data_IF_167448013487
#
_entry.id   IF_167448013487
#
_cell.length_a   1.000
_cell.length_b   1.000
_cell.length_c   1.000
_cell.angle_alpha   90.00
_cell.angle_beta   90.00
_cell.angle_gamma   90.00
#
_symmetry.space_group_name_H-M   'P 1'
#
loop_
_entity.id
_entity.type
_entity.pdbx_description
1 polymer ?
#
# COMPACT_ATOMS: atom_id res chain seq x y z
N UNK A 1 -12.15 5.76 5.25
CA UNK A 1 -11.53 4.69 5.62
C UNK A 1 -10.65 3.84 7.02
N UNK A 2 -11.02 4.77 8.39
CA UNK A 2 -10.62 4.40 9.36
C UNK A 2 -11.72 2.96 9.94
N UNK A 3 -12.47 2.29 9.47
CA UNK A 3 -12.84 1.40 10.07
C UNK A 3 -13.09 -0.08 9.63
N UNK A 4 -12.18 0.24 8.22
CA UNK A 4 -11.58 -1.59 7.54
C UNK A 4 -10.15 -2.41 8.23
N UNK A 5 -9.38 -1.30 8.76
CA UNK A 5 -8.01 -1.50 9.20
C UNK A 5 -7.99 -2.59 10.24
N UNK A 6 -9.19 -2.32 11.22
CA UNK A 6 -9.12 -2.97 12.82
C UNK A 6 -9.86 -3.99 12.50
N UNK A 7 -10.93 -4.39 11.72
CA UNK A 7 -11.91 -5.50 11.59
C UNK A 7 -11.27 -6.79 11.13
N UNK A 8 -10.18 -6.46 10.08
CA UNK A 8 -9.44 -7.32 9.07
C UNK A 8 -8.25 -7.70 10.71
N UNK A 9 -8.04 -7.54 11.48
CA UNK A 9 -6.90 -7.57 12.36
C UNK A 9 -7.96 -8.80 13.39
N UNK A 10 -8.66 -7.96 13.73
CA UNK A 10 -9.79 -8.59 14.72
C UNK A 10 -10.11 -9.92 14.56
N UNK A 11 -10.75 -10.52 13.07
CA UNK A 11 -11.29 -11.66 12.42
C UNK A 11 -9.92 -12.93 12.24
N UNK A 12 -9.09 -12.33 13.02
CA UNK A 12 -7.38 -13.14 12.29
C UNK A 12 -7.65 -13.72 13.75
N UNK A 13 -8.22 -13.28 14.90
CA UNK A 13 -7.99 -13.53 16.60
C UNK A 13 -9.04 -14.69 16.96
N UNK A 14 -10.69 -14.72 16.11
CA UNK A 14 -11.73 -15.38 16.40
C UNK A 14 -11.57 -17.04 15.92
N UNK A 15 -11.00 -16.57 14.55
CA UNK A 15 -10.73 -18.18 14.05
C UNK A 15 -9.90 -19.45 14.48
N UNK A 16 -9.06 -19.41 16.06
CA UNK A 16 -8.23 -19.90 16.54
C UNK A 16 -9.05 -21.00 17.11
N UNK A 17 -10.04 -20.66 18.37
CA UNK A 17 -10.41 -21.02 19.07
C UNK A 17 -12.03 -21.79 18.57
N UNK A 18 -12.21 -22.50 17.97
CA UNK A 18 -13.41 -23.72 17.72
C UNK A 18 -13.72 -24.33 16.09
N UNK A 19 -12.57 -24.71 16.13
CA UNK A 19 -13.09 -26.40 15.12
C UNK A 19 -11.67 -27.76 14.88
N UNK A 20 -12.01 -28.33 15.05
CA UNK A 20 -10.71 -29.74 14.81
C UNK A 20 -11.34 -29.76 13.35
N UNK A 21 -10.31 -29.21 12.38
CA UNK A 21 -10.13 -29.44 10.88
C UNK A 21 -8.41 -29.06 10.78
N UNK A 22 -7.90 -29.50 10.43
CA UNK A 22 -6.53 -29.02 10.13
C UNK A 22 -6.89 -28.87 8.84
N UNK A 23 -6.87 -27.14 8.53
CA UNK A 23 -6.60 -26.01 8.03
C UNK A 23 -5.42 -26.45 6.89
N UNK A 24 -4.98 -26.49 6.14
CA UNK A 24 -3.30 -26.43 5.63
C UNK A 24 -3.46 -25.42 4.98
N UNK A 25 -3.58 -24.13 5.37
CA UNK A 25 -3.57 -22.61 4.41
C UNK A 25 -2.27 -22.31 3.85
N UNK A 26 -2.54 -22.98 2.30
CA UNK A 26 -1.83 -22.40 1.96
C UNK A 26 -2.06 -20.96 0.89
N UNK A 27 -1.68 -19.87 1.44
CA UNK A 27 -1.74 -18.75 0.98
C UNK A 27 -0.94 -18.37 0.13
N UNK A 28 -1.79 -17.70 -1.02
CA UNK A 28 -0.84 -17.54 -2.28
C UNK A 28 -1.32 -15.78 -2.10
N UNK A 29 -0.18 -14.88 -2.31
CA UNK A 29 -0.49 -13.55 -2.70
C UNK A 29 0.01 -13.01 -3.79
N UNK A 30 -0.94 -12.22 -4.48
CA UNK A 30 -0.14 -11.69 -5.51
C UNK A 30 -0.70 -9.91 -5.56
N UNK A 31 0.72 -9.67 -5.81
CA UNK A 31 1.09 -7.83 -6.32
C UNK A 31 1.23 -7.86 -7.66
N UNK A 32 0.05 -6.27 -8.01
CA UNK A 32 0.69 -5.91 -9.25
C UNK A 32 0.64 -4.29 -8.97
N UNK A 33 1.32 -3.47 -9.18
CA UNK A 33 1.28 -1.67 -10.06
C UNK A 33 1.60 -0.97 -11.34
N UNK A 34 0.64 0.24 -11.28
CA UNK A 34 0.50 0.15 -12.28
C UNK A 34 1.96 1.41 -13.09
N UNK A 35 3.09 0.74 -13.82
CA UNK A 35 4.18 1.52 -13.99
C UNK A 35 4.11 2.06 -15.34
N UNK A 36 4.70 3.04 -15.71
CA UNK A 36 5.05 3.55 -16.69
C UNK A 36 6.09 2.73 -17.78
N UNK A 37 5.97 2.55 -18.78
CA UNK A 37 6.73 1.03 -19.81
C UNK A 37 8.56 1.81 -20.22
N UNK A 38 9.35 0.73 -19.62
CA UNK A 38 10.42 0.92 -20.16
C UNK A 38 10.74 1.28 -21.34
N UNK A 39 10.95 2.23 -21.90
CA UNK A 39 11.27 2.61 -23.49
C UNK A 39 12.93 2.54 -23.74
N UNK A 40 13.77 1.57 -22.77
CA UNK A 40 15.21 2.17 -22.52
C UNK A 40 15.81 0.70 -22.69
N UNK A 41 15.40 -0.27 -22.53
CA UNK A 41 15.81 -2.10 -22.75
C UNK A 41 16.39 -2.09 -23.92
N UNK A 42 17.28 -2.36 -24.24
CA UNK A 42 17.60 -3.41 -25.58
C UNK A 42 17.80 -4.72 -25.34
N UNK A 43 17.84 -4.91 -26.62
CA UNK A 43 17.70 -6.62 -26.44
C UNK A 43 19.24 -7.32 -26.16
N UNK A 44 20.08 -6.69 -26.26
CA UNK A 44 21.50 -7.02 -25.85
C UNK A 44 21.54 -6.83 -24.30
N UNK A 45 21.13 -5.95 -23.26
CA UNK A 45 21.46 -5.51 -21.96
C UNK A 45 21.74 -6.90 -21.50
N UNK A 46 22.49 -7.19 -20.53
CA UNK A 46 22.54 -8.02 -19.52
C UNK A 46 21.92 -7.37 -18.61
N UNK A 47 21.73 -8.86 -17.77
CA UNK A 47 20.35 -8.39 -16.09
C UNK A 47 20.75 -7.49 -15.48
N UNK A 48 22.09 -6.94 -15.33
CA UNK A 48 22.38 -5.50 -14.71
C UNK A 48 21.98 -4.27 -14.86
N UNK A 49 22.33 -4.44 -16.29
CA UNK A 49 21.99 -3.07 -17.24
C UNK A 49 20.71 -3.20 -17.09
N UNK A 50 19.90 -4.22 -17.35
CA UNK A 50 18.34 -3.79 -17.02
C UNK A 50 17.89 -3.74 -15.64
N UNK A 51 18.79 -4.21 -14.52
CA UNK A 51 18.48 -3.73 -13.36
C UNK A 51 18.69 -2.21 -13.18
N UNK A 52 20.05 -1.97 -13.94
CA UNK A 52 20.06 -0.20 -13.75
C UNK A 52 19.32 0.66 -14.46
N UNK A 53 18.64 0.00 -15.44
CA UNK A 53 17.47 0.93 -15.89
C UNK A 53 16.28 1.04 -15.50
N UNK A 54 15.33 -0.03 -14.80
CA UNK A 54 14.71 -0.18 -14.09
C UNK A 54 14.72 0.51 -13.09
N UNK A 55 16.21 0.66 -11.90
CA UNK A 55 16.01 1.14 -10.95
C UNK A 55 16.15 2.83 -11.06
N UNK A 56 16.66 3.46 -11.97
CA UNK A 56 16.50 4.82 -13.01
C UNK A 56 14.82 4.99 -12.84
N UNK A 57 14.11 4.44 -13.59
CA UNK A 57 12.89 4.96 -13.73
C UNK A 57 12.61 4.65 -12.49
N UNK A 58 12.24 3.73 -11.71
CA UNK A 58 11.45 3.32 -10.05
C UNK A 58 12.03 4.45 -9.22
N UNK A 59 12.89 4.94 -9.36
CA UNK A 59 13.39 6.37 -8.61
C UNK A 59 12.80 7.66 -8.50
N UNK A 60 12.59 7.68 -10.16
CA UNK A 60 11.58 8.60 -11.10
C UNK A 60 10.45 9.22 -10.30
N UNK A 61 9.72 8.11 -10.81
CA UNK A 61 8.11 7.65 -10.89
C UNK A 61 7.92 6.91 -9.51
N UNK A 62 6.08 7.07 -9.52
CA UNK A 62 5.52 6.49 -7.82
C UNK A 62 4.67 5.41 -8.36
N UNK A 63 4.69 4.65 -7.13
CA UNK A 63 3.22 3.87 -7.33
C UNK A 63 2.20 4.34 -6.83
N UNK A 64 1.04 4.18 -7.85
CA UNK A 64 -0.04 5.09 -7.39
C UNK A 64 -1.38 4.27 -6.91
N UNK A 65 -1.32 2.94 -7.33
CA UNK A 65 -2.05 1.76 -7.16
C UNK A 65 -1.45 0.56 -6.62
N UNK A 66 -1.77 -0.35 -6.09
CA UNK A 66 -1.30 -1.40 -5.38
C UNK A 66 -2.48 -2.46 -5.36
N UNK A 67 -2.11 -3.65 -6.15
CA UNK A 67 -3.09 -4.79 -5.60
C UNK A 67 -2.58 -5.75 -4.94
N UNK A 68 -3.56 -6.42 -4.02
CA UNK A 68 -3.46 -7.64 -3.13
C UNK A 68 -4.62 -8.60 -3.36
N UNK A 69 -4.22 -9.52 -4.38
CA UNK A 69 -5.10 -10.62 -4.00
C UNK A 69 -4.49 -12.05 -3.05
N UNK A 70 -5.49 -12.70 -1.67
CA UNK A 70 -5.43 -13.75 -1.24
C UNK A 70 -6.18 -14.61 -1.21
N UNK A 71 -5.59 -15.96 -1.55
CA UNK A 71 -6.06 -16.81 -1.78
C UNK A 71 -6.52 -17.71 -0.87
N UNK A 72 -7.33 -18.75 -0.10
CA UNK A 72 -7.42 -19.36 0.38
C UNK A 72 -8.14 -20.94 -0.18
N UNK A 73 -7.96 -21.94 0.17
CA UNK A 73 -8.16 -23.37 -0.44
C UNK A 73 -9.39 -23.77 0.75
N UNK A 74 -10.30 -24.08 -0.09
CA UNK A 74 -11.86 -24.60 0.70
C UNK A 74 -11.44 -26.24 0.59
N UNK A 75 -12.68 -26.78 0.98
CA UNK A 75 -12.80 -28.28 1.47
C UNK A 75 -12.65 -28.83 0.61
N UNK A 76 -12.79 -28.47 -0.53
CA UNK A 76 -13.28 -29.24 -1.96
C UNK A 76 -12.20 -28.54 -2.75
N UNK A 77 -11.78 -28.77 -4.30
CA UNK A 77 -11.34 -27.75 -5.19
C UNK A 77 -11.47 -26.67 -5.63
N UNK A 78 -11.47 -25.95 -4.48
CA UNK A 78 -12.24 -24.85 -4.86
C UNK A 78 -11.21 -23.61 -4.13
N UNK A 79 -11.04 -22.18 -4.27
CA UNK A 79 -10.50 -21.36 -3.75
C UNK A 79 -11.15 -20.20 -3.67
N UNK A 80 -11.10 -19.52 -2.52
CA UNK A 80 -11.86 -18.38 -2.07
C UNK A 80 -10.39 -17.00 -2.00
N UNK A 81 -10.89 -15.76 -3.17
CA UNK A 81 -9.80 -15.29 -3.73
C UNK A 81 -10.60 -13.99 -2.78
N UNK A 82 -9.77 -13.15 -2.23
CA UNK A 82 -9.83 -12.06 -1.36
C UNK A 82 -9.32 -10.70 -1.75
N UNK A 83 -9.57 -9.71 -2.89
CA UNK A 83 -8.84 -8.45 -3.57
C UNK A 83 -9.03 -6.92 -3.24
N UNK A 84 -7.87 -6.86 -2.44
CA UNK A 84 -7.96 -5.49 -2.15
C UNK A 84 -6.86 -4.98 -3.11
N UNK A 85 -7.63 -3.57 -3.19
CA UNK A 85 -7.32 -2.17 -4.09
C UNK A 85 -6.48 -1.05 -3.35
N UNK A 86 -5.01 -0.93 -3.35
CA UNK A 86 -4.63 0.30 -2.23
C UNK A 86 -4.20 1.41 -3.48
N UNK A 87 -4.87 2.72 -3.07
CA UNK A 87 -4.46 3.66 -3.87
C UNK A 87 -3.41 4.45 -2.55
N UNK A 88 -2.36 4.64 -3.43
CA UNK A 88 -0.89 4.75 -2.83
C UNK A 88 -0.52 6.61 -3.20
N UNK A 89 -0.13 7.14 -1.89
CA UNK A 89 0.74 8.58 -2.09
C UNK A 89 1.60 8.21 -0.85
N UNK A 90 2.53 8.97 -1.97
CA UNK A 90 4.36 9.39 -1.22
C UNK A 90 3.70 10.46 0.17
N UNK A 91 4.27 9.74 1.30
CA UNK A 91 3.80 10.38 2.21
C UNK A 91 4.76 11.65 2.56
N UNK A 92 4.03 13.17 2.42
CA UNK A 92 4.37 14.25 3.01
C UNK A 92 4.85 14.72 3.96
N UNK A 93 5.75 14.38 4.62
CA UNK A 93 6.28 14.24 5.84
C UNK A 93 7.04 16.04 5.81
N UNK A 94 6.64 16.94 6.09
CA UNK A 94 7.69 17.77 6.44
C UNK A 94 9.07 18.05 5.22
N UNK A 95 10.29 17.92 5.69
CA UNK A 95 11.56 17.51 4.41
C UNK A 95 11.56 16.43 3.71
N UNK A 96 10.24 15.30 4.41
CA UNK A 96 10.38 14.19 2.84
C UNK A 96 9.19 15.31 2.09
N UNK A 97 9.20 15.90 1.22
CA UNK A 97 8.86 16.06 0.20
C UNK A 97 9.51 15.74 -0.96
N UNK A 98 8.65 14.73 -1.72
CA UNK A 98 8.80 13.78 -2.37
C UNK A 98 8.53 13.74 -4.15
N UNK A 99 9.38 14.74 -4.87
CA UNK A 99 8.97 14.88 -6.26
C UNK A 99 8.96 13.36 -6.80
N UNK A 100 8.05 13.29 -7.92
CA UNK A 100 7.67 12.32 -8.27
C UNK A 100 6.94 12.77 -10.03
N UNK A 101 7.68 11.97 -10.96
CA UNK A 101 7.38 12.11 -12.48
C UNK A 101 6.27 11.56 -12.76
N UNK A 102 4.83 11.86 -13.89
CA UNK A 102 4.03 11.33 -14.51
C UNK A 102 4.81 11.24 -15.91
N UNK A 103 4.18 9.94 -16.84
CA UNK A 103 4.22 10.23 -18.27
C UNK A 103 2.83 10.29 -19.16
N UNK A 104 2.78 11.41 -19.71
CA UNK A 104 1.52 11.69 -20.45
C UNK A 104 0.76 10.43 -20.84
N UNK A 105 1.40 9.01 -21.34
CA UNK A 105 1.05 8.15 -22.07
C UNK A 105 0.35 7.40 -21.08
N UNK A 106 0.77 7.08 -20.02
CA UNK A 106 0.68 6.17 -18.91
C UNK A 106 -0.49 7.09 -18.26
N UNK A 107 -1.00 8.74 -17.77
CA UNK A 107 -2.04 8.70 -17.53
C UNK A 107 -3.10 8.90 -18.57
N UNK A 108 -2.78 8.70 -19.68
CA UNK A 108 -3.70 8.38 -20.62
C UNK A 108 -4.38 7.22 -20.34
N UNK A 109 -3.42 6.22 -20.84
CA UNK A 109 -4.02 4.86 -20.22
C UNK A 109 -4.56 4.47 -19.37
N UNK A 110 -4.51 5.42 -18.11
CA UNK A 110 -4.81 5.05 -16.99
C UNK A 110 -6.62 5.65 -16.94
N UNK A 111 -6.52 6.41 -17.54
CA UNK A 111 -7.67 7.08 -17.91
C UNK A 111 -8.86 6.46 -18.47
N UNK A 112 -8.26 6.10 -19.44
CA UNK A 112 -9.21 5.15 -20.59
C UNK A 112 -9.71 3.74 -19.50
N UNK A 113 -8.88 3.68 -18.80
CA UNK A 113 -9.69 2.29 -18.16
C UNK A 113 -9.98 2.78 -16.21
N UNK A 114 -10.91 3.77 -16.27
CA UNK A 114 -11.35 4.84 -15.57
C UNK A 114 -10.89 4.92 -13.89
N UNK A 115 -9.53 4.81 -14.33
CA UNK A 115 -8.39 5.32 -12.88
C UNK A 115 -9.15 6.16 -11.91
N UNK A 116 -9.47 6.27 -10.82
CA UNK A 116 -9.93 7.62 -10.02
C UNK A 116 -8.33 8.23 -9.29
N UNK A 117 -8.62 9.31 -9.77
CA UNK A 117 -7.45 10.34 -9.90
C UNK A 117 -7.40 10.67 -8.48
N UNK A 118 -8.81 10.36 -7.93
CA UNK A 118 -9.01 11.56 -6.54
C UNK A 118 -8.80 10.39 -5.52
N UNK A 119 -8.96 9.25 -5.62
CA UNK A 119 -8.18 8.21 -4.32
C UNK A 119 -6.59 7.69 -4.54
N UNK A 120 -6.29 8.32 -6.04
CA UNK A 120 -4.75 8.61 -5.20
C UNK A 120 -4.41 9.70 -4.80
N UNK A 121 -4.77 10.71 -5.57
CA UNK A 121 -4.03 12.33 -4.93
C UNK A 121 -4.71 12.62 -3.71
N UNK A 122 -5.34 12.44 -3.51
CA UNK A 122 -6.50 12.98 -2.22
C UNK A 122 -6.25 12.24 -1.40
N UNK A 123 -6.86 10.68 -1.52
CA UNK A 123 -7.29 10.04 -0.15
C UNK A 123 -6.16 8.94 -0.14
N UNK A 124 -5.18 9.17 -1.17
CA UNK A 124 -3.73 8.18 -0.75
C UNK A 124 -2.94 7.72 0.25
N UNK A 125 -2.81 6.60 0.25
CA UNK A 125 -2.34 5.90 1.39
C UNK A 125 -1.03 6.51 1.37
N UNK A 126 -0.30 7.00 2.60
CA UNK A 126 0.80 6.98 2.89
C UNK A 126 1.62 6.00 2.27
N UNK A 127 2.93 6.27 2.20
CA UNK A 127 4.04 5.20 2.89
C UNK A 127 5.40 5.82 2.36
N UNK A 128 6.27 5.16 3.16
CA UNK A 128 7.39 4.99 3.35
C UNK A 128 8.51 3.94 3.25
N UNK A 129 9.96 4.44 3.02
CA UNK A 129 10.69 3.14 3.45
C UNK A 129 11.23 3.77 4.80
N UNK A 130 12.48 2.41 5.08
CA UNK A 130 13.01 2.65 6.45
C UNK A 130 14.01 3.77 6.57
N UNK A 131 14.41 3.80 5.31
CA UNK A 131 15.27 5.60 5.29
C UNK A 131 14.73 6.81 5.70
N UNK A 132 13.20 6.79 5.18
CA UNK A 132 12.37 7.76 5.29
C UNK A 132 11.79 7.89 6.96
N UNK A 133 11.82 6.41 7.46
CA UNK A 133 11.29 6.13 8.59
C UNK A 133 11.86 6.63 9.97
N UNK A 134 13.78 6.15 9.79
CA UNK A 134 14.55 6.45 10.49
C UNK A 134 14.83 8.20 10.42
N UNK A 135 14.67 8.74 9.37
CA UNK A 135 14.93 9.94 9.46
C UNK A 135 13.74 10.88 10.24
N UNK A 136 12.62 10.32 9.90
CA UNK A 136 11.08 10.51 10.42
C UNK A 136 11.22 10.51 12.29
N UNK A 137 11.74 9.43 12.76
CA UNK A 137 12.50 9.03 14.10
C UNK A 137 13.23 9.95 14.19
N UNK A 138 14.02 10.11 13.98
CA UNK A 138 15.15 11.70 14.52
C UNK A 138 14.42 12.82 14.19
N UNK A 139 13.56 13.16 13.56
CA UNK A 139 12.63 14.50 13.62
C UNK A 139 11.72 14.68 14.88
N UNK A 140 11.41 13.69 15.23
CA UNK A 140 10.52 13.23 16.29
C UNK A 140 10.99 13.36 17.66
N UNK A 141 12.23 13.00 17.47
CA UNK A 141 12.56 12.81 19.11
C UNK A 141 14.24 14.10 18.91
N UNK A 142 14.07 15.03 17.80
CA UNK A 142 14.65 16.70 18.00
C UNK A 142 13.68 17.65 18.37
N UNK A 143 13.95 18.75 18.11
CA UNK A 143 13.23 20.18 18.18
C UNK A 143 12.15 20.48 16.72
N UNK A 144 11.69 19.88 16.40
CA UNK A 144 10.65 19.83 15.16
C UNK A 144 10.41 21.17 14.89
N UNK A 145 10.15 21.99 15.79
CA UNK A 145 9.83 23.34 15.60
C UNK A 145 10.40 24.15 14.29
N UNK A 146 11.62 23.32 13.94
CA UNK A 146 12.25 24.90 13.31
C UNK A 146 12.25 24.33 11.70
N UNK A 147 11.51 23.50 11.51
CA UNK A 147 11.62 22.47 9.93
C UNK A 147 10.42 22.65 9.28
N UNK A 148 8.94 23.44 9.53
CA UNK A 148 7.61 23.37 8.86
C UNK A 148 8.14 24.32 7.84
N UNK A 149 7.18 23.66 6.64
CA UNK A 149 7.74 24.46 5.30
C UNK A 149 6.42 25.43 4.79
N UNK A 150 5.61 25.55 5.68
CA UNK A 150 4.37 26.20 5.81
C UNK A 150 4.56 27.52 7.11
N UNK A 151 5.26 27.98 7.31
CA UNK A 151 5.93 28.94 8.84
C UNK A 151 4.28 29.96 8.33
N UNK A 152 4.55 30.44 8.01
CA UNK A 152 2.96 31.45 7.34
C UNK A 152 1.64 30.76 8.19
N UNK A 153 1.37 29.60 7.57
CA UNK A 153 0.27 28.72 8.07
C UNK A 153 0.26 28.88 9.48
N UNK A 154 1.58 28.38 9.81
CA UNK A 154 1.42 27.79 11.08
C UNK A 154 1.79 28.84 11.91
N UNK A 155 2.38 29.96 12.02
CA UNK A 155 2.10 31.31 12.22
C UNK A 155 0.95 32.02 12.97
N UNK A 156 0.11 31.91 11.61
CA UNK A 156 -1.50 32.50 11.75
C UNK A 156 -2.39 31.71 12.29
N UNK A 157 -1.66 30.37 12.65
CA UNK A 157 -2.77 29.30 13.49
C UNK A 157 -2.37 29.68 14.78
N UNK A 158 -1.24 29.67 15.33
CA UNK A 158 -0.45 30.29 16.29
C UNK A 158 -1.19 31.60 16.96
N UNK A 159 -1.19 32.59 15.74
CA UNK A 159 -1.73 33.99 16.23
C UNK A 159 -3.18 33.66 16.38
N UNK A 160 -4.18 32.85 15.90
CA UNK A 160 -5.47 32.79 16.29
C UNK A 160 -5.99 31.93 17.75
N UNK A 161 -5.21 31.11 17.61
CA UNK A 161 -5.59 30.49 18.88
C UNK A 161 -5.08 31.67 20.23
N UNK A 162 -3.56 32.06 20.15
CA UNK A 162 -3.46 33.12 20.89
C UNK A 162 -4.59 33.95 21.25
N UNK A 163 -5.06 35.09 20.23
CA UNK A 163 -5.88 35.95 20.48
C UNK A 163 -7.39 35.05 21.48
N UNK A 164 -7.31 33.95 20.50
CA UNK A 164 -8.81 33.22 21.83
C UNK A 164 -8.46 32.69 22.68
N UNK A 165 -7.58 32.70 23.07
CA UNK A 165 -7.30 31.72 24.50
C UNK A 165 -7.01 33.03 25.49
N UNK A 166 -7.03 34.03 24.55
CA UNK A 166 -6.89 35.25 25.80
C UNK A 166 -8.30 36.18 26.51
N UNK A 167 -9.34 35.09 25.88
CA UNK A 167 -10.68 35.59 25.77
C UNK A 167 -11.64 34.47 26.30
N UNK A 168 -10.84 32.67 25.89
CA UNK A 168 -11.86 31.80 25.46
C UNK A 168 -12.47 31.30 27.45
N UNK A 169 -13.42 30.73 27.73
CA UNK A 169 -13.59 29.99 28.95
C UNK A 169 -13.06 28.76 29.12
N UNK A 170 -13.20 27.64 30.05
CA UNK A 170 -12.77 26.35 29.85
C UNK A 170 -14.41 25.46 29.10
N UNK A 171 -13.65 24.44 27.99
CA UNK A 171 -14.82 23.70 27.44
C UNK A 171 -15.42 24.60 25.97
N UNK A 172 -14.91 26.23 25.71
CA UNK A 172 -15.01 26.51 24.91
C UNK A 172 -13.62 25.78 23.76
N UNK A 173 -14.58 25.89 22.52
CA UNK A 173 -13.49 25.61 21.20
C UNK A 173 -13.47 26.67 19.89
N UNK A 174 -12.38 26.41 19.39
CA UNK A 174 -12.48 27.46 17.67
C UNK A 174 -12.04 25.87 16.72
N UNK A 175 -12.07 26.49 15.48
CA UNK A 175 -12.17 25.44 14.71
C UNK A 175 -11.25 25.87 13.65
N UNK A 176 -9.85 25.96 13.38
CA UNK A 176 -9.00 25.95 12.72
C UNK A 176 -9.33 25.48 11.03
N UNK A 177 -8.89 26.20 10.19
CA UNK A 177 -9.87 25.23 9.09
C UNK A 177 -8.24 25.49 7.41
N UNK A 178 -8.40 24.98 6.35
CA UNK A 178 -7.55 24.45 5.26
C UNK A 178 -6.57 24.27 5.87
N UNK A 179 -6.62 22.80 6.97
CA UNK A 179 -5.62 21.69 7.49
C UNK A 179 -5.90 20.26 6.91
N UNK A 180 -5.07 19.91 6.12
CA UNK A 180 -4.94 18.81 5.71
C UNK A 180 -4.01 17.90 5.22
N UNK A 181 -4.08 16.11 5.28
CA UNK A 181 -2.76 15.55 5.08
C UNK A 181 -2.19 15.71 6.37
N UNK A 182 -0.97 15.30 6.78
CA UNK A 182 -0.24 15.46 7.55
C UNK A 182 0.31 16.87 8.48
N UNK A 183 -0.27 17.64 7.82
CA UNK A 183 -0.09 19.21 8.64
C UNK A 183 -1.04 19.26 9.55
N UNK A 184 -1.94 18.54 9.87
CA UNK A 184 -3.13 18.33 11.14
C UNK A 184 -2.34 17.73 12.12
N UNK A 185 -1.52 16.71 12.01
CA UNK A 185 -0.23 16.32 13.23
C UNK A 185 0.69 17.36 13.79
N UNK A 186 1.28 18.01 12.46
CA UNK A 186 1.85 18.91 12.87
C UNK A 186 1.44 20.06 13.41
N UNK A 187 0.39 20.57 13.40
CA UNK A 187 -0.20 21.70 14.09
C UNK A 187 -0.53 21.54 15.23
N UNK A 188 -1.37 20.18 15.48
CA UNK A 188 -1.16 19.69 16.70
C UNK A 188 -0.10 19.13 17.95
N UNK A 189 1.13 19.29 17.28
CA UNK A 189 2.18 19.14 18.02
C UNK A 189 2.61 20.30 18.25
N UNK A 190 2.79 21.30 17.65
CA UNK A 190 2.79 22.74 17.96
C UNK A 190 1.85 23.40 18.60
N UNK A 191 0.57 23.40 18.07
CA UNK A 191 0.13 24.07 19.35
C UNK A 191 -0.06 23.67 21.03
N UNK A 192 0.25 22.16 21.03
CA UNK A 192 -0.17 21.23 21.68
C UNK A 192 1.17 21.88 22.77
N UNK A 193 2.58 21.74 21.71
CA UNK A 193 3.37 22.51 23.13
C UNK A 193 3.72 24.07 23.50
N UNK A 194 3.19 24.71 22.41
CA UNK A 194 3.03 26.42 22.30
C UNK A 194 1.93 27.10 23.61
N UNK A 195 0.88 25.67 23.84
CA UNK A 195 -0.55 26.30 25.05
C UNK A 195 -0.41 25.03 26.17
N UNK A 196 -0.50 24.89 27.18
CA UNK A 196 -0.60 23.99 28.39
C UNK A 196 -1.81 23.85 28.47
N UNK A 197 -2.84 24.72 28.01
CA UNK A 197 -4.18 24.48 28.42
C UNK A 197 -5.26 24.00 27.31
N UNK A 198 -4.67 23.44 26.02
CA UNK A 198 -5.66 23.24 25.27
C UNK A 198 -5.33 21.80 25.16
N UNK A 199 -6.23 21.30 24.03
CA UNK A 199 -6.89 20.06 23.58
C UNK A 199 -6.77 20.60 22.30
N UNK A 200 -5.98 19.05 21.35
CA UNK A 200 -6.69 19.51 19.72
C UNK A 200 -7.38 18.25 19.01
N UNK A 201 -8.36 18.40 18.10
CA UNK A 201 -9.14 17.14 17.92
C UNK A 201 -9.06 17.53 16.00
N UNK A 202 -8.82 16.55 15.36
CA UNK A 202 -9.08 16.65 14.22
C UNK A 202 -10.13 16.18 13.49
N UNK A 203 -10.72 17.30 12.93
CA UNK A 203 -11.83 16.58 12.21
C UNK A 203 -11.94 16.68 10.98
N UNK A 204 -13.52 16.02 10.85
CA UNK A 204 -13.34 15.67 8.94
C UNK A 204 -13.28 17.09 8.01
N UNK A 205 -13.72 17.03 6.80
CA UNK A 205 -13.49 17.88 6.04
C UNK A 205 -12.03 19.28 6.07
N UNK A 206 -10.93 18.77 6.42
CA UNK A 206 -9.29 19.39 6.55
C UNK A 206 -9.42 20.71 8.14
N UNK A 207 -10.50 20.15 8.79
CA UNK A 207 -10.37 20.53 10.24
C UNK A 207 -9.65 20.80 11.49
N UNK A 208 -9.60 21.27 11.92
CA UNK A 208 -8.51 21.14 13.34
C UNK A 208 -9.34 22.18 14.70
N UNK A 209 -10.03 21.13 15.29
CA UNK A 209 -11.06 21.95 16.60
C UNK A 209 -10.00 22.24 17.91
N UNK A 210 -9.89 23.24 18.41
CA UNK A 210 -8.67 23.59 19.45
C UNK A 210 -10.20 23.74 20.47
N UNK A 211 -9.87 23.10 21.40
CA UNK A 211 -10.36 23.01 22.37
C UNK A 211 -9.71 23.73 24.23
N UNK A 212 -10.61 24.50 24.78
CA UNK A 212 -9.55 25.03 26.03
C UNK A 212 -10.17 23.90 26.87
N UNK A 213 -9.02 23.31 28.19
CA UNK A 213 -9.18 22.46 29.07
C UNK A 213 -8.40 22.47 29.76
N UNK A 214 -8.98 21.72 31.12
CA UNK A 214 -8.13 22.13 32.19
C UNK A 214 -6.29 20.65 32.05
N UNK A 215 -5.58 21.52 32.38
CA UNK A 215 -3.87 20.82 32.37
C UNK A 215 -3.93 19.28 32.81
N UNK A 216 -5.43 18.98 34.27
CA UNK A 216 -5.05 17.99 34.64
C UNK A 216 -5.75 16.77 33.29
N UNK A 217 -7.35 17.04 33.08
CA UNK A 217 -7.85 16.71 32.32
C UNK A 217 -6.97 16.14 30.40
N UNK A 218 -6.10 16.88 30.44
CA UNK A 218 -5.09 17.04 29.16
C UNK A 218 -4.31 16.38 29.63
N UNK A 219 -3.61 15.80 30.64
CA UNK A 219 -2.55 15.32 31.03
C UNK A 219 -2.87 13.61 30.90
N UNK A 220 -4.11 13.29 31.42
CA UNK A 220 -5.02 12.09 31.12
C UNK A 220 -5.06 11.51 29.63
N UNK A 221 -5.15 12.78 29.02
CA UNK A 221 -5.57 12.52 27.35
C UNK A 221 -4.15 12.04 26.72
N UNK A 222 -3.49 12.53 26.74
CA UNK A 222 -1.94 12.52 26.39
C UNK A 222 -1.31 11.04 26.80
N UNK A 223 -1.79 10.33 28.46
CA UNK A 223 -1.02 9.52 28.00
C UNK A 223 -2.20 7.84 27.90
N UNK A 224 -3.21 8.44 27.41
CA UNK A 224 -3.89 7.49 26.65
C UNK A 224 -3.01 6.81 25.43
N UNK A 225 -3.67 5.48 25.05
CA UNK A 225 -3.21 4.60 23.61
C UNK A 225 -3.44 5.03 22.30
N UNK A 226 -4.56 5.58 22.48
CA UNK A 226 -5.20 6.35 21.09
C UNK A 226 -4.76 7.87 20.71
N UNK A 227 -3.74 8.73 21.55
CA UNK A 227 -3.72 9.49 21.43
C UNK A 227 -2.90 9.92 19.97
N UNK A 228 -3.16 10.87 18.85
CA UNK A 228 -2.95 10.56 17.67
C UNK A 228 -1.30 11.42 17.61
N UNK A 229 -0.89 12.14 18.43
CA UNK A 229 -0.03 12.82 18.78
C UNK A 229 1.60 12.55 19.09
N UNK A 230 0.84 10.64 19.69
CA UNK A 230 1.63 9.91 20.39
C UNK A 230 2.71 9.48 19.41
N UNK A 231 3.93 9.18 19.44
CA UNK A 231 5.40 9.20 18.56
C UNK A 231 5.01 8.01 17.77
N UNK A 232 4.44 6.61 18.31
CA UNK A 232 4.21 5.26 17.76
C UNK A 232 3.02 5.41 16.44
N UNK A 233 1.65 6.38 16.96
CA UNK A 233 0.57 6.82 16.76
C UNK A 233 0.95 7.33 15.46
N UNK A 234 2.00 8.86 15.45
CA UNK A 234 2.49 9.42 14.07
C UNK A 234 3.10 8.36 12.77
N UNK A 235 4.00 7.41 14.02
CA UNK A 235 4.93 6.56 12.85
C UNK A 235 4.02 5.17 12.45
N UNK A 236 2.91 5.16 12.66
CA UNK A 236 1.97 3.86 12.17
C UNK A 236 1.11 4.43 11.25
N UNK A 237 0.80 5.93 11.19
CA UNK A 237 0.19 6.37 10.41
C UNK A 237 0.80 7.02 9.55
N UNK A 238 2.13 7.42 9.55
CA UNK A 238 2.98 7.66 8.34
C UNK A 238 3.77 6.63 7.69
N UNK A 239 3.55 5.33 8.12
CA UNK A 239 4.09 4.31 7.25
C UNK A 239 2.87 3.79 6.22
N UNK A 240 1.45 3.66 6.67
CA UNK A 240 0.68 4.27 6.04
C UNK A 240 0.23 2.17 5.56
N UNK A 241 0.49 2.19 3.90
CA UNK A 241 0.86 0.87 3.35
C UNK A 241 1.99 0.14 3.25
N UNK A 242 3.10 0.79 4.06
CA UNK A 242 4.04 -0.24 4.81
C UNK A 242 3.42 -0.98 5.77
N UNK A 243 2.81 -0.39 6.51
CA UNK A 243 2.57 -1.75 7.77
C UNK A 243 1.94 -2.97 6.90
N UNK A 244 1.11 -2.76 5.68
CA UNK A 244 0.46 -4.23 5.36
C UNK A 244 1.93 -4.62 4.41
N UNK A 245 2.69 -3.73 3.84
CA UNK A 245 3.89 -3.96 3.06
C UNK A 245 5.03 -5.26 3.76
N UNK A 246 5.19 -4.55 5.75
CA UNK A 246 5.71 -5.42 6.19
C UNK A 246 5.13 -6.64 7.16
N UNK A 247 3.93 -6.32 7.44
CA UNK A 247 3.11 -8.53 7.43
C UNK A 247 3.29 -9.08 6.43
N UNK A 248 3.13 -8.72 4.88
CA UNK A 248 3.52 -9.36 4.11
C UNK A 248 5.17 -10.28 4.12
N UNK A 249 5.64 -9.34 4.55
CA UNK A 249 7.38 -9.54 4.48
C UNK A 249 7.36 -11.08 5.58
N UNK A 250 6.83 -10.18 6.63
CA UNK A 250 6.62 -11.25 8.07
C UNK A 250 5.95 -13.19 7.88
N UNK A 251 4.96 -12.96 6.80
CA UNK A 251 4.30 -13.63 6.51
C UNK A 251 5.01 -14.80 5.74
N UNK A 252 6.31 -14.19 4.82
CA UNK A 252 7.23 -15.15 3.93
C UNK A 252 6.29 -16.39 3.39
N UNK A 253 4.96 -15.78 3.04
CA UNK A 253 4.13 -16.80 1.92
C UNK A 253 4.58 -16.51 0.46
N UNK A 254 4.27 -17.54 -0.39
CA UNK A 254 4.77 -17.23 -1.79
C UNK A 254 3.81 -15.96 -2.37
N UNK A 255 5.36 -15.24 -3.07
CA UNK A 255 4.43 -14.03 -3.53
C UNK A 255 4.43 -14.02 -5.14
N UNK A 256 3.60 -14.08 -5.79
CA UNK A 256 3.60 -14.56 -7.10
C UNK A 256 3.30 -13.01 -8.20
N UNK A 257 3.23 -13.25 -9.11
CA UNK A 257 2.92 -11.58 -9.87
C UNK A 257 3.35 -12.44 -11.20
N UNK A 258 2.74 -11.50 -12.10
CA UNK A 258 3.28 -11.91 -13.93
C UNK A 258 3.96 -10.74 -14.32
N UNK A 259 4.96 -11.35 -15.07
CA UNK A 259 6.31 -10.46 -15.13
C UNK A 259 6.54 -9.33 -14.21
N UNK A 260 7.10 -9.70 -12.80
CA UNK A 260 7.35 -9.03 -11.83
C UNK A 260 8.24 -8.36 -11.74
N UNK A 261 8.89 -8.18 -11.99
CA UNK A 261 10.76 -7.23 -12.20
C UNK A 261 10.21 -6.03 -11.65
N UNK A 262 9.31 -5.38 -12.55
CA UNK A 262 9.39 -4.02 -11.95
C UNK A 262 8.31 -3.70 -10.73
N UNK A 263 7.39 -4.96 -10.43
CA UNK A 263 5.96 -4.74 -9.02
C UNK A 263 7.85 -5.10 -7.84
N UNK A 264 8.69 -5.76 -8.01
CA UNK A 264 9.73 -6.33 -6.92
C UNK A 264 10.58 -5.05 -6.85
N UNK A 265 11.01 -4.47 -7.89
CA UNK A 265 12.21 -3.16 -7.75
C UNK A 265 11.24 -2.33 -6.83
N UNK A 266 9.67 -2.16 -7.33
CA UNK A 266 8.85 -0.69 -6.36
C UNK A 266 8.66 -1.21 -5.26
N UNK A 267 8.64 -2.69 -4.91
CA UNK A 267 8.38 -2.90 -3.50
C UNK A 267 9.69 -2.68 -2.54
N UNK A 268 10.77 -3.32 -3.22
CA UNK A 268 11.96 -2.74 -2.16
C UNK A 268 12.14 -1.42 -2.35
N UNK A 269 11.96 -0.45 -3.37
CA UNK A 269 12.16 1.04 -3.34
C UNK A 269 11.28 1.75 -2.44
N UNK A 270 9.72 1.42 -2.36
CA UNK A 270 9.54 2.34 -1.78
C UNK A 270 8.77 1.97 -0.68
N UNK A 271 8.90 0.80 -0.37
CA UNK A 271 8.39 0.42 1.36
C UNK A 271 9.25 -0.11 2.21
N UNK A 272 10.74 -0.59 1.53
CA UNK A 272 11.63 -1.34 2.53
C UNK A 272 12.35 -0.19 2.29
N UNK A 273 13.69 -0.25 1.19
CA UNK A 273 15.12 0.63 1.54
C UNK A 273 15.20 0.67 -0.64
N UNK A 274 15.84 2.06 -0.22
CA UNK A 274 16.39 2.38 -1.25
C UNK A 274 16.87 1.49 -2.54
N UNK A 275 16.78 0.89 -3.20
CA UNK A 275 17.37 -0.02 -4.14
C UNK A 275 18.69 0.34 -4.34
N UNK A 276 19.82 -1.11 -4.28
CA UNK A 276 21.08 -0.78 -4.04
C UNK A 276 21.86 -0.79 -5.29
N UNK A 277 22.90 -0.05 -5.30
CA UNK A 277 23.42 -0.50 -6.98
C UNK A 277 23.95 -1.72 -7.17
N UNK A 278 24.37 -2.66 -6.80
CA UNK A 278 24.54 -3.80 -7.02
C UNK A 278 23.39 -4.63 -7.16
N UNK A 279 23.50 -5.34 -8.69
CA UNK A 279 22.17 -6.34 -8.73
C UNK A 279 21.84 -7.77 -7.97
N UNK A 280 23.17 -8.27 -7.84
CA UNK A 280 23.08 -9.14 -6.21
C UNK A 280 22.17 -8.84 -5.14
N UNK A 281 23.17 -7.72 -4.56
CA UNK A 281 22.64 -6.99 -3.14
C UNK A 281 21.55 -6.91 -3.78
N UNK A 282 20.56 -6.58 -4.52
CA UNK A 282 19.12 -6.63 -5.20
C UNK A 282 18.68 -8.42 -4.61
N UNK A 283 19.00 -9.10 -5.33
CA UNK A 283 18.50 -10.38 -5.67
C UNK A 283 18.65 -10.84 -3.82
N UNK A 284 19.25 -10.58 -3.12
CA UNK A 284 19.74 -11.19 -1.82
C UNK A 284 18.91 -10.39 -1.57
N UNK A 285 18.47 -8.99 -1.08
CA UNK A 285 17.39 -8.24 -0.60
C UNK A 285 16.00 -8.72 -0.69
N UNK A 286 15.98 -9.41 -2.40
CA UNK A 286 14.19 -9.53 -2.46
C UNK A 286 14.04 -11.01 -2.20
N UNK A 287 14.84 -12.18 -2.45
CA UNK A 287 15.16 -13.13 -1.96
C UNK A 287 14.60 -13.84 -0.18
N UNK A 288 15.59 -12.38 0.51
CA UNK A 288 15.34 -12.22 2.17
C UNK A 288 13.74 -11.52 2.38
N UNK A 289 13.40 -10.72 1.70
CA UNK A 289 11.80 -10.22 2.03
C UNK A 289 10.70 -11.07 1.61
N UNK A 290 10.95 -11.94 0.23
CA UNK A 290 9.99 -13.28 -0.22
C UNK A 290 10.74 -14.40 -0.89
N UNK A 291 11.28 -15.30 0.52
CA UNK A 291 11.38 -16.41 0.39
C UNK A 291 11.32 -17.31 -1.34
N UNK A 292 10.18 -17.30 -1.41
CA UNK A 292 9.25 -17.49 -2.86
C UNK A 292 8.71 -17.17 -3.68
N UNK A 293 9.55 -16.80 -4.98
CA UNK A 293 8.86 -15.95 -5.45
C UNK A 293 7.89 -16.54 -7.64
N UNK A 294 7.26 -16.34 -7.67
CA UNK A 294 6.53 -17.17 -8.81
C UNK A 294 5.92 -16.20 -9.66
N UNK A 295 6.79 -16.18 -10.69
CA UNK A 295 6.26 -15.42 -12.09
C UNK A 295 5.66 -15.88 -13.28
N UNK A 296 4.07 -16.04 -13.09
CA UNK A 296 3.70 -16.54 -13.76
C UNK A 296 3.44 -16.88 -15.41
N UNK A 297 3.76 -15.34 -15.60
CA UNK A 297 4.08 -15.16 -17.22
C UNK A 297 5.73 -16.36 -17.66
N UNK A 298 6.67 -16.57 -16.94
CA UNK A 298 7.54 -17.39 -16.76
C UNK A 298 7.24 -18.84 -16.75
N UNK A 299 6.24 -18.99 -15.66
CA UNK A 299 5.96 -20.16 -15.40
C UNK A 299 4.99 -21.14 -16.44
N UNK A 300 3.78 -20.41 -17.41
CA UNK A 300 3.48 -20.36 -18.48
C UNK A 300 4.17 -20.73 -19.51
N UNK A 301 5.33 -19.93 -19.95
CA UNK A 301 6.06 -20.11 -20.74
C UNK A 301 6.70 -21.61 -20.86
N UNK A 302 7.03 -21.80 -19.74
CA UNK A 302 7.31 -23.33 -19.47
C UNK A 302 6.60 -24.31 -20.01
N UNK A 303 5.69 -24.12 -18.61
CA UNK A 303 4.43 -25.33 -18.79
C UNK A 303 3.83 -25.53 -20.52
N UNK A 304 3.59 -24.42 -21.04
CA UNK A 304 3.56 -24.35 -22.65
C UNK A 304 4.52 -25.37 -23.21
N UNK A 305 5.17 -25.74 -23.32
CA UNK A 305 6.04 -26.58 -24.08
C UNK A 305 5.90 -27.89 -23.68
N UNK A 306 5.14 -28.46 -22.32
CA UNK A 306 5.13 -29.59 -22.44
C UNK A 306 3.75 -29.87 -22.36
N UNK A 307 2.85 -29.30 -22.52
CA UNK A 307 1.04 -28.91 -22.29
C UNK A 307 0.38 -29.06 -24.08
N UNK A 308 1.35 -28.13 -24.56
CA UNK A 308 1.09 -27.92 -25.87
C UNK A 308 -0.26 -26.81 -26.10
N UNK A 309 -0.13 -25.89 -25.01
CA UNK A 309 -0.90 -24.69 -24.95
C UNK A 309 -0.95 -23.61 -25.49
N UNK A 310 -2.17 -22.30 -26.18
CA UNK A 310 -1.76 -21.62 -26.89
C UNK A 310 -0.45 -20.59 -26.83
N UNK A 311 -0.05 -19.65 -27.57
CA UNK A 311 0.70 -18.49 -27.87
C UNK A 311 0.17 -17.48 -26.99
N UNK A 312 0.03 -17.65 -25.52
CA UNK A 312 -0.41 -16.26 -24.95
C UNK A 312 0.44 -16.05 -24.09
N UNK A 313 0.91 -14.22 -24.00
CA UNK A 313 1.67 -14.17 -22.74
C UNK A 313 1.00 -12.71 -22.49
N UNK A 314 -0.30 -12.41 -22.54
CA UNK A 314 -0.58 -11.52 -21.67
C UNK A 314 -1.37 -11.96 -20.48
N UNK A 315 -1.74 -10.95 -19.59
CA UNK A 315 -1.98 -11.86 -18.11
C UNK A 315 -3.78 -12.20 -18.40
N UNK A 316 -4.57 -11.25 -19.01
CA UNK A 316 -6.01 -11.67 -19.22
C UNK A 316 -6.19 -12.34 -20.76
N UNK A 317 -5.69 -12.79 -21.23
CA UNK A 317 -5.83 -13.80 -22.26
C UNK A 317 -5.70 -14.71 -22.03
N UNK A 318 -4.54 -15.35 -21.09
CA UNK A 318 -3.71 -15.98 -20.01
C UNK A 318 -5.05 -16.70 -19.54
N UNK A 319 -5.33 -16.29 -18.75
CA UNK A 319 -6.52 -16.56 -17.71
C UNK A 319 -8.18 -17.00 -18.77
N UNK A 320 -7.89 -16.45 -19.28
CA UNK A 320 -9.17 -16.83 -20.76
C UNK A 320 -9.01 -18.00 -21.13
N UNK A 321 -7.64 -18.03 -21.42
CA UNK A 321 -7.59 -19.49 -22.32
C UNK A 321 -7.61 -20.20 -21.23
N UNK A 322 -6.95 -20.44 -20.43
CA UNK A 322 -7.21 -21.41 -19.09
C UNK A 322 -8.43 -21.61 -18.49
N UNK A 323 -9.58 -21.00 -18.59
CA UNK A 323 -10.81 -20.92 -18.53
C UNK A 323 -11.76 -21.22 -19.28
N UNK A 324 -11.24 -20.98 -20.85
CA UNK A 324 -11.78 -21.70 -21.85
C UNK A 324 -11.81 -23.30 -22.12
N UNK A 325 -12.76 -23.90 -23.03
CA UNK A 325 -12.83 -25.73 -23.86
C UNK A 325 -11.27 -25.83 -24.28
N UNK A 326 -10.84 -24.48 -24.49
CA UNK A 326 -9.14 -24.73 -25.19
C UNK A 326 -8.49 -25.73 -24.72
N UNK A 327 -8.68 -25.69 -22.76
CA UNK A 327 -7.83 -26.19 -21.78
C UNK A 327 -8.24 -27.62 -22.02
N UNK A 328 -7.22 -28.13 -21.89
CA UNK A 328 -7.14 -29.78 -22.18
C UNK A 328 -7.40 -30.52 -20.85
N UNK A 329 -7.61 -29.84 -20.10
CA UNK A 329 -7.50 -30.34 -18.79
C UNK A 329 -8.94 -29.55 -17.62
N UNK A 330 -9.68 -29.14 -18.32
CA UNK A 330 -10.87 -28.67 -18.04
C UNK A 330 -11.74 -29.15 -16.30
N UNK A 331 -11.77 -30.83 -16.82
CA UNK A 331 -12.23 -31.16 -15.43
C UNK A 331 -11.50 -31.18 -14.22
N UNK A 332 -10.19 -30.82 -14.06
CA UNK A 332 -9.21 -30.68 -13.21
C UNK A 332 -8.84 -29.38 -12.45
N UNK A 333 -9.94 -28.36 -12.74
CA UNK A 333 -9.30 -26.90 -12.94
C UNK A 333 -10.10 -26.40 -11.49
N UNK A 334 -9.61 -25.85 -10.46
CA UNK A 334 -9.88 -25.41 -9.08
C UNK A 334 -11.69 -24.17 -9.90
N UNK A 335 -12.15 -24.53 -9.19
CA UNK A 335 -13.30 -23.05 -8.81
C UNK A 335 -12.58 -22.31 -8.03
N UNK A 336 -12.66 -20.93 -8.69
CA UNK A 336 -12.22 -19.91 -7.98
C UNK A 336 -13.27 -18.92 -7.40
N UNK A 337 -13.84 -18.59 -6.31
CA UNK A 337 -14.56 -17.67 -5.86
C UNK A 337 -14.12 -16.37 -5.43
N UNK A 338 -14.96 -15.00 -5.86
CA UNK A 338 -14.59 -14.35 -4.75
C UNK A 338 -15.29 -14.13 -2.97
N UNK A 339 -14.41 -13.32 -2.55
CA UNK A 339 -15.45 -13.17 -1.07
C UNK A 339 -16.28 -12.37 -1.26
N UNK A 340 -16.65 -12.20 -0.51
CA UNK A 340 -17.97 -10.74 -0.16
C UNK A 340 -17.40 -9.27 -0.49
N UNK A 341 -16.38 -9.15 0.10
CA UNK A 341 -15.19 -7.83 -0.26
C UNK A 341 -14.78 -7.45 -1.58
N UNK A 342 -14.96 -8.82 -2.35
CA UNK A 342 -14.26 -8.39 -3.57
C UNK A 342 -15.53 -8.84 -4.72
N UNK A 343 -16.85 -8.86 -4.45
CA UNK A 343 -17.56 -9.50 -5.24
C UNK A 343 -17.82 -8.54 -6.54
N UNK A 344 -17.48 -7.27 -6.53
CA UNK A 344 -17.18 -6.48 -7.82
C UNK A 344 -16.39 -7.20 -8.98
N UNK A 345 -15.72 -8.23 -8.57
CA UNK A 345 -14.51 -8.69 -9.56
C UNK A 345 -15.46 -9.65 -10.44
N UNK A 346 -16.51 -10.82 -9.41
CA UNK A 346 -16.85 -11.83 -9.93
C UNK A 346 -17.80 -11.18 -11.23
N UNK A 347 -18.40 -9.72 -11.19
CA UNK A 347 -19.67 -9.24 -11.86
C UNK A 347 -18.91 -8.40 -12.90
N UNK A 348 -18.05 -7.62 -12.60
CA UNK A 348 -17.34 -7.10 -13.67
C UNK A 348 -15.84 -7.46 -13.73
N UNK A 349 -15.45 -7.47 -15.07
CA UNK A 349 -14.19 -7.47 -15.29
C UNK A 349 -13.58 -6.30 -15.47
N UNK A 350 -12.82 -5.71 -14.47
CA UNK A 350 -11.83 -4.74 -14.51
C UNK A 350 -10.70 -5.02 -14.93
N UNK A 351 -10.51 -4.69 -16.03
CA UNK A 351 -8.59 -4.98 -16.78
C UNK A 351 -7.86 -3.57 -16.52
N UNK A 352 -6.46 -3.95 -16.20
CA UNK A 352 -5.73 -2.78 -15.58
C UNK A 352 -6.03 -2.18 -14.31
N UNK A 353 -7.08 -2.71 -13.58
CA UNK A 353 -7.45 -2.58 -12.28
C UNK A 353 -6.40 -3.23 -11.43
N UNK A 354 -5.37 -2.86 -10.74
CA UNK A 354 -3.95 -3.90 -10.11
C UNK A 354 -4.48 -4.74 -9.05
N UNK A 355 -5.91 -5.01 -8.15
CA UNK A 355 -5.98 -5.83 -7.80
C UNK A 355 -6.88 -7.05 -8.51
N UNK A 356 -7.57 -6.29 -9.53
CA UNK A 356 -8.13 -7.07 -10.02
C UNK A 356 -7.43 -7.95 -11.01
N UNK A 357 -6.20 -7.80 -11.67
CA UNK A 357 -5.23 -8.18 -12.28
C UNK A 357 -4.03 -8.84 -11.30
N UNK A 358 -3.66 -8.95 -10.04
CA UNK A 358 -3.74 -9.59 -9.25
C UNK A 358 -4.45 -11.03 -9.08
N UNK A 359 -5.77 -10.68 -8.72
CA UNK A 359 -6.40 -11.90 -8.58
C UNK A 359 -6.46 -12.64 -9.86
N UNK A 360 -6.22 -12.23 -11.17
CA UNK A 360 -5.90 -12.98 -12.55
C UNK A 360 -4.39 -13.63 -12.46
N UNK A 361 -3.23 -13.23 -11.54
CA UNK A 361 -2.04 -13.69 -11.81
C UNK A 361 -2.41 -14.76 -10.75
N UNK A 362 -2.87 -14.48 -9.53
CA UNK A 362 -2.77 -15.89 -8.97
C UNK A 362 -3.62 -17.12 -9.03
N UNK A 363 -4.85 -16.98 -10.03
CA UNK A 363 -5.92 -17.83 -10.65
C UNK A 363 -5.17 -18.76 -11.68
N UNK A 364 -4.55 -17.51 -12.98
CA UNK A 364 -3.96 -18.21 -13.56
C UNK A 364 -2.42 -19.29 -13.11
N UNK A 365 -2.00 -19.04 -11.91
CA UNK A 365 -1.01 -19.74 -11.46
C UNK A 365 -1.79 -20.56 -10.64
N UNK A 366 -2.97 -21.10 -9.77
CA UNK A 366 -3.63 -22.17 -9.36
C UNK A 366 -4.37 -23.21 -10.25
N UNK A 367 -4.46 -22.62 -11.53
CA UNK A 367 -5.04 -23.08 -12.89
C UNK A 367 -4.03 -23.86 -13.28
N UNK A 368 -2.55 -22.92 -13.37
CA UNK A 368 -1.75 -24.33 -13.77
C UNK A 368 -0.91 -25.20 -13.09
N UNK A 369 -0.49 -24.91 -11.62
CA UNK A 369 -0.53 -25.55 -11.01
C UNK A 369 -0.86 -26.94 -10.78
N UNK A 370 -2.90 -26.67 -11.06
CA UNK A 370 -3.32 -28.67 -11.13
C UNK A 370 -3.23 -28.85 -12.50
N UNK A 371 -2.41 -28.77 -13.91
CA UNK A 371 -2.22 -29.12 -14.75
C UNK A 371 -0.34 -30.05 -14.50
N UNK A 372 0.18 -29.71 -13.46
CA UNK A 372 1.09 -30.24 -13.03
C UNK A 372 0.65 -30.98 -11.85
#
# INVERSE_FOLDING_TARGET
AKAGVGDAAERKQRGQDGCGGRAVSRNVASVRGACPGLRLCCLFDLPAEWYRKGRQSVQRFTVNQLGLSIFYKGMSNEYIAHSYNFFLFPATFGQMDSEFSCQTSSIQFLSHYDFDYNKFLKDGIPYMNETQEKKLQHLLSGNWMVQSFHKDKVKKAIDQVTCWISSAEEEDFMVLHDIYGFQVIELQLILRKAFSDIWTIPLEDEKLMVKKMNPQYRWVLENTAFDPCQREQILYSARGFTNIFKTLVRAKKPLVGHNMLMDLLYLHEKFYKPLPENYEEFKDNIHFLFPVLLDTKNIAKSTRKEFQFPQVSYLLELYETLCSVVNPTDQLCPEIFHSDDSLRYAINKCPHEAAYDAFLCGAVLLKIAHLL
#
